data_IF_056153082089
#
_entry.id   IF_056153082089
#
_cell.length_a   1.000
_cell.length_b   1.000
_cell.length_c   1.000
_cell.angle_alpha   90.00
_cell.angle_beta   90.00
_cell.angle_gamma   90.00
#
_symmetry.space_group_name_H-M   'P 1'
#
loop_
_entity.id
_entity.type
_entity.pdbx_description
1 polymer ?
#
# COMPACT_ATOMS: atom_id res chain seq x y z
N UNK A 1 -2.28 27.77 17.03
CA UNK A 1 -2.57 26.90 18.16
C UNK A 1 -2.04 25.63 17.30
N UNK A 2 -1.33 24.40 18.26
CA UNK A 2 -0.25 23.55 17.54
C UNK A 2 -1.41 22.34 17.01
N UNK A 3 -0.99 22.14 15.90
CA UNK A 3 -1.88 20.60 15.37
C UNK A 3 -2.41 19.74 16.68
N UNK A 4 -1.33 19.60 17.12
CA UNK A 4 -1.35 18.32 18.45
C UNK A 4 -1.57 18.95 19.54
N UNK A 5 -2.31 19.29 20.61
CA UNK A 5 -2.61 19.76 22.04
C UNK A 5 -1.68 19.08 22.91
N UNK A 6 -1.57 17.77 23.12
CA UNK A 6 -0.51 16.44 24.14
C UNK A 6 0.26 15.70 23.51
N UNK A 7 0.18 15.38 22.57
CA UNK A 7 1.51 13.92 21.90
C UNK A 7 2.68 14.66 21.27
N UNK A 8 3.59 13.61 21.51
CA UNK A 8 4.87 13.85 21.05
C UNK A 8 5.10 12.91 20.38
N UNK A 9 6.40 13.82 19.56
CA UNK A 9 6.83 12.51 18.69
C UNK A 9 7.85 11.14 19.23
N UNK A 10 7.15 10.12 18.95
CA UNK A 10 8.02 9.21 19.69
C UNK A 10 8.56 8.14 18.47
N UNK A 11 9.41 7.20 18.41
CA UNK A 11 9.78 6.26 18.21
C UNK A 11 10.91 5.56 19.19
N UNK A 12 11.32 3.96 18.48
CA UNK A 12 12.71 3.09 19.15
C UNK A 12 13.54 3.35 18.77
N UNK A 13 14.37 4.01 19.34
CA UNK A 13 15.85 4.44 18.95
C UNK A 13 17.27 3.51 18.39
N UNK A 14 16.52 2.06 18.64
CA UNK A 14 17.52 1.44 18.83
C UNK A 14 17.02 0.44 16.86
N UNK A 15 15.70 0.89 16.62
CA UNK A 15 15.24 0.95 15.02
C UNK A 15 15.42 2.05 14.28
N UNK A 16 16.70 2.67 13.68
CA UNK A 16 16.65 3.69 13.10
C UNK A 16 17.39 3.45 11.80
N UNK A 17 17.46 1.91 10.87
CA UNK A 17 18.00 1.47 9.86
C UNK A 17 16.88 1.72 8.60
N UNK A 18 17.40 1.00 7.98
CA UNK A 18 16.38 0.78 6.42
C UNK A 18 15.54 -0.09 7.01
N UNK A 19 14.44 0.21 5.87
CA UNK A 19 13.32 -1.41 6.05
C UNK A 19 12.88 -1.57 7.34
N UNK A 20 12.30 -0.77 7.99
CA UNK A 20 12.27 -1.40 9.51
C UNK A 20 10.73 -0.57 10.03
N UNK A 21 10.27 -2.01 10.53
CA UNK A 21 8.48 -2.23 10.99
C UNK A 21 8.59 -1.96 12.62
N UNK A 22 8.02 -1.04 13.29
CA UNK A 22 7.99 -0.67 14.92
C UNK A 22 6.36 -0.33 15.15
N UNK A 23 6.05 -1.40 16.27
CA UNK A 23 5.11 -1.57 16.96
C UNK A 23 4.67 -0.35 17.50
N UNK A 24 3.63 0.37 17.97
CA UNK A 24 3.35 1.46 19.10
C UNK A 24 2.29 0.53 19.86
N UNK A 25 1.93 0.87 21.07
CA UNK A 25 0.50 0.63 21.86
C UNK A 25 0.23 1.28 22.90
N UNK A 26 -0.68 1.89 23.16
CA UNK A 26 -1.57 2.72 24.20
C UNK A 26 -2.73 2.43 24.86
N UNK A 27 -3.14 2.17 26.04
CA UNK A 27 -4.45 2.07 26.59
C UNK A 27 -5.32 3.11 26.84
N UNK A 28 -6.49 3.07 26.91
CA UNK A 28 -7.09 4.51 27.71
C UNK A 28 -8.59 3.86 28.03
N UNK A 29 -8.89 4.95 28.62
CA UNK A 29 -10.32 4.31 28.91
C UNK A 29 -11.51 5.45 28.84
N UNK A 30 -12.75 5.06 28.67
CA UNK A 30 -13.59 5.65 28.70
C UNK A 30 -14.97 5.43 29.44
N UNK A 31 -15.51 5.96 30.06
CA UNK A 31 -16.65 5.86 31.03
C UNK A 31 -17.80 5.61 30.45
N UNK A 32 -18.16 5.97 29.15
CA UNK A 32 -19.18 5.64 28.46
C UNK A 32 -18.89 5.60 26.92
N UNK A 33 -19.45 5.56 26.07
CA UNK A 33 -19.05 5.05 24.40
C UNK A 33 -19.82 6.80 23.86
N UNK A 34 -18.27 7.55 23.35
CA UNK A 34 -18.58 8.90 22.53
C UNK A 34 -19.67 8.86 21.57
N UNK A 35 -19.90 9.96 21.39
CA UNK A 35 -20.42 10.37 19.99
C UNK A 35 -19.89 10.17 18.99
N UNK A 36 -18.66 11.13 18.98
CA UNK A 36 -17.74 11.11 18.71
C UNK A 36 -16.08 10.93 18.99
N UNK A 37 -15.12 9.73 18.12
CA UNK A 37 -13.85 9.37 18.44
C UNK A 37 -13.10 9.59 16.92
N UNK A 38 -11.86 10.20 17.59
CA UNK A 38 -11.05 10.34 16.01
C UNK A 38 -9.85 9.99 16.60
N UNK A 39 -8.71 9.69 15.71
CA UNK A 39 -7.10 9.48 16.02
C UNK A 39 -7.22 10.60 14.59
N UNK A 40 -6.29 11.38 15.38
CA UNK A 40 -4.96 12.32 14.34
C UNK A 40 -3.90 11.77 14.94
N UNK A 41 -3.13 11.54 13.31
CA UNK A 41 -1.95 10.62 13.05
C UNK A 41 -0.97 10.87 11.88
N UNK A 42 0.46 11.17 12.51
CA UNK A 42 0.83 11.63 11.58
C UNK A 42 2.36 10.65 11.81
N UNK A 43 3.18 9.65 10.66
CA UNK A 43 4.80 9.29 10.61
C UNK A 43 5.16 9.64 9.34
N UNK A 44 6.50 8.73 9.37
CA UNK A 44 7.06 8.56 8.49
C UNK A 44 7.58 6.75 8.44
N UNK A 45 7.62 6.55 7.59
CA UNK A 45 6.47 6.55 6.26
C UNK A 45 5.35 6.57 6.01
N UNK A 46 4.65 5.48 6.80
CA UNK A 46 3.40 4.81 6.54
C UNK A 46 3.24 4.02 7.86
N UNK A 47 1.85 4.04 8.63
CA UNK A 47 0.79 3.69 9.47
C UNK A 47 0.24 2.30 8.97
N UNK A 48 -0.19 1.51 9.75
CA UNK A 48 -1.58 1.12 9.85
C UNK A 48 -1.81 0.80 11.42
N UNK A 49 -3.18 1.25 11.54
CA UNK A 49 -3.95 1.36 12.45
C UNK A 49 -5.11 0.17 13.08
N UNK A 50 -5.12 0.28 14.36
CA UNK A 50 -5.96 -0.88 14.43
C UNK A 50 -6.76 -0.52 16.17
N UNK A 51 -7.63 -0.69 16.17
CA UNK A 51 -8.53 -0.47 17.66
C UNK A 51 -9.04 -1.71 18.07
N UNK A 52 -8.99 -1.83 19.33
CA UNK A 52 -9.13 -3.35 19.85
C UNK A 52 -9.29 -4.37 19.36
N UNK A 53 -7.88 -4.39 18.00
CA UNK A 53 -7.64 -5.56 17.36
C UNK A 53 -8.25 -5.52 16.38
N UNK A 54 -9.05 -4.65 15.74
CA UNK A 54 -9.95 -4.09 14.48
C UNK A 54 -9.05 -3.44 13.75
N UNK A 55 -8.74 -3.43 12.34
CA UNK A 55 -8.08 -2.36 11.43
C UNK A 55 -9.07 -1.08 11.41
N UNK A 56 -8.68 -0.20 11.41
CA UNK A 56 -9.63 1.13 11.33
C UNK A 56 -8.95 1.40 9.84
N UNK A 57 -7.67 1.86 9.94
CA UNK A 57 -7.21 2.57 8.77
C UNK A 57 -5.34 2.78 8.21
N UNK A 58 -5.06 2.96 6.96
CA UNK A 58 -4.01 3.46 6.86
C UNK A 58 -3.19 3.72 5.82
N UNK A 59 -1.74 4.23 5.67
CA UNK A 59 -1.65 4.98 4.70
C UNK A 59 -1.11 6.68 4.89
N UNK A 60 -0.26 7.41 5.29
CA UNK A 60 0.52 8.64 5.65
C UNK A 60 0.16 8.81 4.14
N UNK A 61 -0.33 10.60 4.06
CA UNK A 61 -0.19 11.20 2.99
C UNK A 61 1.43 11.47 2.74
N UNK A 62 1.19 11.53 1.39
CA UNK A 62 2.87 12.21 0.86
C UNK A 62 2.89 13.23 1.45
N UNK A 63 4.42 13.44 2.18
CA UNK A 63 4.80 14.56 2.46
C UNK A 63 6.35 14.67 2.22
N UNK A 64 7.14 15.78 3.29
CA UNK A 64 8.69 15.89 3.09
C UNK A 64 9.02 15.74 4.08
N UNK A 65 10.74 15.81 4.59
CA UNK A 65 11.07 15.63 5.56
C UNK A 65 10.90 16.85 6.49
N UNK A 66 10.50 18.17 6.03
CA UNK A 66 10.20 19.32 7.04
C UNK A 66 8.60 19.89 6.97
N UNK A 67 8.16 18.97 6.12
CA UNK A 67 6.32 19.43 6.25
C UNK A 67 5.96 18.07 6.16
N UNK A 68 5.23 18.30 7.27
CA UNK A 68 4.34 16.50 7.45
C UNK A 68 2.66 16.65 7.61
N UNK A 69 2.18 16.03 7.33
CA UNK A 69 0.66 15.61 7.05
C UNK A 69 0.12 14.81 7.78
N UNK A 70 -0.88 15.43 9.06
CA UNK A 70 -1.47 14.21 10.08
C UNK A 70 -3.32 13.58 9.24
N UNK A 71 -3.60 12.59 9.07
CA UNK A 71 -4.68 12.29 9.06
C UNK A 71 -5.17 12.21 10.11
N UNK A 72 -7.17 12.68 9.56
CA UNK A 72 -8.42 12.18 10.86
C UNK A 72 -9.16 11.19 10.27
N UNK A 73 -8.77 9.96 11.55
CA UNK A 73 -9.28 8.67 11.32
C UNK A 73 -10.67 8.65 12.12
N UNK A 74 -11.88 8.55 11.65
CA UNK A 74 -13.20 8.28 12.50
C UNK A 74 -12.81 6.73 12.92
N UNK A 75 -12.45 6.44 14.18
CA UNK A 75 -12.91 5.46 14.73
C UNK A 75 -14.37 5.25 15.93
N UNK A 76 -15.15 5.89 15.80
CA UNK A 76 -16.18 5.78 16.81
C UNK A 76 -17.53 4.33 16.55
N UNK A 77 -16.72 3.60 15.72
CA UNK A 77 -17.53 2.33 15.60
C UNK A 77 -16.68 1.08 15.82
N UNK A 78 -15.60 1.82 16.51
CA UNK A 78 -14.53 0.63 17.00
C UNK A 78 -14.26 0.80 18.63
N UNK A 79 -14.76 1.85 19.09
CA UNK A 79 -14.79 2.09 20.63
C UNK A 79 -15.60 1.96 21.65
N UNK A 80 -15.26 1.55 22.65
CA UNK A 80 -16.50 0.96 23.52
C UNK A 80 -16.27 1.51 24.90
N UNK A 81 -17.30 1.29 25.71
CA UNK A 81 -17.04 1.78 27.21
C UNK A 81 -16.17 0.73 27.76
N UNK A 82 -15.25 1.43 28.93
CA UNK A 82 -14.31 0.65 29.54
C UNK A 82 -12.72 1.12 28.72
N UNK A 83 -12.16 0.29 28.52
CA UNK A 83 -10.29 0.02 28.31
C UNK A 83 -10.81 -0.43 27.26
N UNK A 84 -9.84 0.58 26.21
CA UNK A 84 -9.65 0.49 24.50
C UNK A 84 -8.21 0.48 24.50
N UNK A 85 -7.65 -0.60 23.36
CA UNK A 85 -6.75 -0.32 22.97
C UNK A 85 -6.17 0.10 21.78
N UNK A 86 -5.26 1.10 21.48
CA UNK A 86 -4.57 1.71 20.24
C UNK A 86 -3.70 0.76 19.86
N UNK A 87 -3.37 0.45 18.84
CA UNK A 87 -2.07 -0.04 17.96
C UNK A 87 -1.83 0.10 16.71
N UNK A 88 -0.39 0.64 16.60
CA UNK A 88 -0.21 1.46 15.44
C UNK A 88 1.18 0.44 15.50
N UNK A 89 0.99 -0.09 13.73
CA UNK A 89 2.54 -0.74 13.00
C UNK A 89 3.27 0.98 12.34
N UNK A 90 4.14 1.13 12.37
CA UNK A 90 5.13 2.32 11.50
C UNK A 90 5.72 1.74 10.58
N UNK A 91 5.95 1.81 9.11
CA UNK A 91 6.69 1.28 8.54
C UNK A 91 7.51 2.78 8.10
N UNK A 92 8.82 2.19 8.83
CA UNK A 92 10.01 3.34 7.87
C UNK A 92 11.00 2.71 6.99
N UNK A 93 10.85 3.63 6.11
CA UNK A 93 11.88 2.76 4.60
C UNK A 93 13.46 3.29 5.07
N UNK A 94 13.75 4.34 5.86
CA UNK A 94 14.97 4.58 6.05
C UNK A 94 15.43 5.16 4.61
N UNK A 95 15.28 4.99 3.66
CA UNK A 95 15.47 5.43 1.97
C UNK A 95 15.07 6.36 1.33
N UNK A 96 14.99 7.72 0.37
CA UNK A 96 14.85 8.13 -0.40
C UNK A 96 14.08 7.46 -1.54
N UNK A 97 13.46 7.42 -2.63
CA UNK A 97 12.24 6.65 -3.78
C UNK A 97 11.98 7.67 -4.96
N UNK A 98 11.26 7.53 -5.70
CA UNK A 98 10.41 8.56 -6.69
C UNK A 98 9.18 8.61 -5.97
N UNK A 99 8.41 8.37 -4.59
CA UNK A 99 7.10 8.48 -4.57
C UNK A 99 7.41 8.99 -3.22
N UNK A 100 8.83 9.08 -2.37
CA UNK A 100 8.61 9.01 -0.73
C UNK A 100 10.27 9.78 -0.77
N UNK A 101 10.28 11.11 0.12
CA UNK A 101 11.40 11.45 0.93
C UNK A 101 11.66 11.20 1.71
N UNK A 102 12.82 10.57 2.15
CA UNK A 102 13.39 10.15 3.38
C UNK A 102 13.21 11.08 4.57
N UNK A 103 12.55 11.01 5.98
CA UNK A 103 12.32 12.15 6.90
C UNK A 103 12.75 11.45 8.25
N UNK A 104 13.13 12.10 9.22
CA UNK A 104 13.73 11.19 10.53
C UNK A 104 12.37 10.24 10.67
N UNK A 105 12.49 9.03 11.28
CA UNK A 105 11.42 7.93 11.98
C UNK A 105 10.78 8.71 12.95
N UNK A 106 9.84 8.55 13.01
CA UNK A 106 9.03 8.62 14.26
C UNK A 106 7.35 8.78 13.94
N UNK A 107 6.76 8.96 14.87
CA UNK A 107 4.95 8.16 15.36
C UNK A 107 4.59 9.71 15.99
N UNK A 108 3.39 10.32 15.43
CA UNK A 108 2.45 11.02 16.52
C UNK A 108 1.22 11.07 16.31
N UNK A 109 0.32 11.13 17.71
CA UNK A 109 -1.28 10.22 17.58
C UNK A 109 -1.73 11.37 18.64
N UNK A 110 -3.18 11.60 18.60
CA UNK A 110 -4.31 11.69 19.44
C UNK A 110 -4.99 11.02 19.11
N UNK A 111 -6.12 10.66 20.60
CA UNK A 111 -6.98 10.29 20.48
C UNK A 111 -8.15 11.24 21.10
N UNK A 112 -9.19 11.63 20.18
CA UNK A 112 -9.98 12.54 20.41
C UNK A 112 -11.67 12.35 20.45
N UNK A 113 -11.67 12.09 22.15
CA UNK A 113 -13.38 11.81 21.94
C UNK A 113 -14.27 13.18 22.17
N UNK A 114 -15.33 13.44 21.67
CA UNK A 114 -16.25 14.16 21.97
C UNK A 114 -15.70 15.89 22.19
N UNK A 115 -14.62 15.91 21.36
CA UNK A 115 -13.63 17.07 21.36
C UNK A 115 -12.44 16.86 22.60
N UNK A 116 -12.45 16.08 23.60
CA UNK A 116 -11.52 15.99 24.04
C UNK A 116 -10.44 14.99 24.09
N UNK A 117 -8.88 15.51 24.15
CA UNK A 117 -7.66 14.09 24.13
C UNK A 117 -7.84 13.45 25.37
N UNK A 118 -7.87 11.90 25.03
CA UNK A 118 -8.26 11.09 25.73
C UNK A 118 -6.44 10.26 25.65
N UNK A 119 -5.96 10.00 24.99
CA UNK A 119 -4.69 9.57 25.05
C UNK A 119 -4.37 9.99 23.60
N UNK A 120 -2.85 10.31 24.09
CA UNK A 120 -1.67 10.56 22.73
C UNK A 120 -0.02 9.63 23.16
N UNK A 121 0.35 10.02 22.14
CA UNK A 121 1.97 9.44 21.78
C UNK A 121 2.80 10.18 23.01
N UNK A 122 3.43 9.55 23.82
CA UNK A 122 4.37 10.08 24.78
C UNK A 122 5.25 8.95 25.27
N UNK A 123 6.21 9.65 25.98
CA UNK A 123 7.21 8.40 26.78
C UNK A 123 6.85 7.04 27.66
N UNK A 124 5.48 7.27 27.55
CA UNK A 124 5.02 5.62 28.46
C UNK A 124 4.29 4.83 26.81
N UNK A 125 4.30 5.76 25.85
CA UNK A 125 4.09 4.55 24.34
C UNK A 125 4.45 3.24 24.52
N UNK A 126 4.08 2.39 24.43
CA UNK A 126 4.67 1.14 24.23
C UNK A 126 5.38 1.00 22.80
N UNK A 127 6.81 0.45 22.57
CA UNK A 127 7.49 0.43 21.39
C UNK A 127 7.70 -0.93 21.27
N UNK A 128 8.23 -1.70 20.09
CA UNK A 128 9.14 -2.51 19.94
C UNK A 128 9.03 -3.25 18.48
N UNK A 129 10.05 -3.75 17.92
CA UNK A 129 10.20 -3.99 16.34
C UNK A 129 8.99 -5.13 16.42
N UNK A 130 8.16 -4.84 15.17
CA UNK A 130 7.42 -5.81 14.09
C UNK A 130 8.25 -7.20 13.51
N UNK A 131 9.00 -8.44 14.19
CA UNK A 131 9.53 -9.12 13.90
C UNK A 131 9.15 -9.91 12.75
N UNK A 132 7.72 -9.89 12.43
CA UNK A 132 7.26 -10.83 11.32
C UNK A 132 7.48 -9.69 10.20
N UNK A 133 7.78 -8.93 10.29
CA UNK A 133 8.30 -7.99 8.84
C UNK A 133 9.89 -8.23 8.78
N UNK A 134 10.60 -8.46 7.97
CA UNK A 134 11.87 -8.71 7.94
C UNK A 134 12.33 -7.44 7.70
N UNK A 135 13.74 -6.90 8.28
CA UNK A 135 14.12 -5.96 8.44
C UNK A 135 15.35 -5.35 7.99
N UNK A 136 15.74 -4.29 7.06
CA UNK A 136 17.55 -4.20 6.95
C UNK A 136 17.26 -4.35 5.45
N UNK A 137 18.29 -4.88 4.98
CA UNK A 137 19.05 -4.95 3.50
C UNK A 137 18.40 -6.21 2.66
N UNK A 138 17.47 -6.94 3.74
CA UNK A 138 17.28 -8.17 3.12
C UNK A 138 16.28 -8.44 2.04
N UNK A 139 15.51 -7.72 1.93
CA UNK A 139 14.46 -7.29 1.23
C UNK A 139 14.80 -6.10 -0.15
N UNK A 140 14.61 -7.01 -1.25
CA UNK A 140 14.59 -6.00 -2.29
C UNK A 140 13.90 -5.01 -2.93
N UNK A 141 13.92 -4.21 -3.55
CA UNK A 141 13.57 -3.11 -4.15
C UNK A 141 12.20 -3.58 -5.19
N UNK A 142 11.23 -3.37 -4.91
CA UNK A 142 10.34 -3.50 -6.14
C UNK A 142 10.92 -3.00 -7.24
N UNK A 143 11.02 -2.09 -7.70
CA UNK A 143 11.22 -0.77 -8.26
C UNK A 143 11.78 0.68 -7.87
N UNK A 144 13.02 1.56 -8.46
CA UNK A 144 13.26 2.46 -7.96
C UNK A 144 12.57 3.62 -7.58
N UNK A 145 11.14 3.51 -8.47
CA UNK A 145 10.06 4.59 -7.86
C UNK A 145 9.34 3.98 -6.40
N UNK A 146 9.01 2.72 -6.42
CA UNK A 146 7.97 2.21 -5.35
C UNK A 146 8.37 2.51 -4.12
N UNK A 147 10.64 1.70 -4.17
CA UNK A 147 10.75 1.14 -3.06
C UNK A 147 11.02 -0.24 -2.69
N UNK A 148 10.93 -0.37 -1.41
CA UNK A 148 11.69 -1.90 -0.59
C UNK A 148 9.96 -2.75 -0.96
N UNK A 149 10.14 -3.86 -1.20
CA UNK A 149 8.95 -4.53 -1.18
C UNK A 149 8.74 -4.98 0.60
N UNK A 150 8.13 -6.12 0.67
CA UNK A 150 8.19 -6.49 2.46
C UNK A 150 8.40 -8.35 2.18
N UNK A 151 9.00 -8.91 3.09
CA UNK A 151 9.16 -10.34 3.31
C UNK A 151 8.45 -10.37 4.75
N UNK A 152 7.43 -11.40 4.84
CA UNK A 152 6.75 -11.23 5.70
C UNK A 152 6.56 -13.19 6.54
N UNK A 153 6.85 -13.03 7.81
CA UNK A 153 6.66 -13.95 8.67
C UNK A 153 5.67 -14.45 9.90
N UNK A 154 4.42 -15.18 8.68
CA UNK A 154 3.63 -15.11 10.19
C UNK A 154 3.77 -16.31 11.16
N UNK A 155 5.28 -16.72 11.17
CA UNK A 155 5.82 -17.63 12.11
C UNK A 155 5.98 -16.56 13.62
N UNK A 156 6.68 -15.39 13.47
CA UNK A 156 6.97 -14.40 14.26
C UNK A 156 5.96 -13.55 14.51
N UNK A 157 4.24 -13.77 14.32
CA UNK A 157 3.49 -13.17 14.99
C UNK A 157 3.58 -12.66 16.10
N UNK A 158 3.61 -11.87 16.74
CA UNK A 158 3.39 -11.38 18.52
C UNK A 158 4.60 -11.66 19.38
N UNK A 159 5.81 -11.61 18.47
CA UNK A 159 6.85 -11.40 19.00
C UNK A 159 7.26 -10.05 19.02
N UNK A 160 7.77 -9.71 20.53
CA UNK A 160 8.13 -8.42 20.76
C UNK A 160 9.32 -7.79 21.21
N UNK A 161 10.14 -8.04 20.22
CA UNK A 161 11.47 -7.51 20.41
C UNK A 161 12.20 -6.54 20.44
N UNK A 162 12.88 -6.54 21.75
CA UNK A 162 13.32 -5.23 22.19
C UNK A 162 12.04 -3.96 23.15
N UNK A 163 11.09 -4.96 23.45
CA UNK A 163 10.16 -4.14 24.35
C UNK A 163 10.32 -3.09 25.19
N UNK A 164 9.83 -1.73 24.89
CA UNK A 164 10.03 -0.78 25.91
C UNK A 164 9.27 0.12 25.54
N UNK A 165 8.94 1.42 26.98
CA UNK A 165 8.58 2.55 26.43
C UNK A 165 9.63 3.24 25.34
N UNK A 166 8.57 4.00 24.49
CA UNK A 166 9.55 5.06 23.37
C UNK A 166 10.41 5.98 23.79
N UNK A 167 11.07 6.32 22.91
CA UNK A 167 12.04 7.51 23.09
C UNK A 167 11.49 8.79 22.33
N UNK A 168 11.30 10.21 22.83
CA UNK A 168 11.05 10.95 22.94
C UNK A 168 11.94 11.52 21.25
N UNK A 169 11.14 11.58 20.08
CA UNK A 169 12.17 12.65 19.37
C UNK A 169 11.86 14.00 19.16
N UNK A 170 12.99 14.71 19.01
CA UNK A 170 13.30 15.99 19.72
C UNK A 170 13.01 17.20 18.28
N UNK A 171 12.51 16.51 17.76
CA UNK A 171 12.25 17.66 15.72
C UNK A 171 10.89 18.42 16.34
N UNK A 172 10.82 19.77 15.63
CA UNK A 172 9.92 20.13 15.19
C UNK A 172 9.81 20.08 13.67
N UNK A 173 8.76 19.97 13.00
CA UNK A 173 7.89 19.79 11.88
C UNK A 173 6.62 20.81 11.80
N UNK A 174 6.73 21.31 10.36
CA UNK A 174 5.40 21.85 10.15
C UNK A 174 4.62 20.64 9.76
N UNK A 175 3.30 20.55 10.71
CA UNK A 175 2.62 19.69 10.30
C UNK A 175 1.45 20.29 10.24
N UNK A 176 0.74 19.82 8.87
CA UNK A 176 -1.20 20.42 8.51
C UNK A 176 -1.81 19.26 8.44
N UNK A 177 -3.21 20.02 8.27
CA UNK A 177 -4.12 18.69 7.98
C UNK A 177 -3.84 18.03 6.49
N UNK A 178 -4.15 16.87 6.68
CA UNK A 178 -4.34 16.22 4.84
C UNK A 178 -5.22 17.14 4.30
N UNK A 179 -3.90 17.78 2.97
CA UNK A 179 -4.50 18.34 2.18
C UNK A 179 -5.75 17.65 1.12
N UNK A 180 -5.38 16.47 0.83
CA UNK A 180 -6.85 15.69 -0.02
C UNK A 180 -7.93 14.64 1.00
N UNK A 181 -8.85 14.08 0.69
CA UNK A 181 -9.39 13.09 1.46
C UNK A 181 -8.65 11.90 2.07
N UNK A 182 -9.21 11.53 2.65
CA UNK A 182 -8.72 9.85 2.79
C UNK A 182 -8.97 8.73 1.98
N UNK A 183 -8.01 8.04 1.57
CA UNK A 183 -8.50 6.82 1.08
C UNK A 183 -10.01 5.83 1.39
N UNK A 184 -10.67 5.76 0.69
CA UNK A 184 -11.91 4.67 0.81
C UNK A 184 -10.86 3.14 1.12
N UNK A 185 -11.32 2.58 1.34
CA UNK A 185 -10.27 0.61 1.35
C UNK A 185 -11.54 0.05 1.64
N UNK A 186 -12.02 -0.33 0.58
CA UNK A 186 -13.22 -1.66 0.18
C UNK A 186 -13.29 -2.54 0.66
N UNK A 187 -13.95 -3.28 0.47
CA UNK A 187 -13.88 -4.94 1.10
C UNK A 187 -13.22 -5.44 -0.12
N UNK A 188 -12.83 -6.55 -0.13
CA UNK A 188 -12.11 -7.71 -0.76
C UNK A 188 -12.63 -7.94 -2.44
N UNK A 189 -12.18 -7.29 -3.25
CA UNK A 189 -12.20 -7.48 -4.84
C UNK A 189 -12.66 -8.63 -5.27
N UNK A 190 -13.85 -9.05 -5.52
CA UNK A 190 -14.01 -10.41 -6.63
C UNK A 190 -13.05 -10.77 -7.15
N UNK A 191 -12.29 -11.83 -7.30
CA UNK A 191 -11.36 -12.82 -8.45
C UNK A 191 -12.09 -13.99 -8.86
N UNK A 192 -11.66 -14.14 -9.83
CA UNK A 192 -11.66 -15.63 -10.55
C UNK A 192 -10.39 -16.42 -10.42
N UNK A 193 -10.21 -17.40 -10.06
CA UNK A 193 -8.57 -18.72 -10.50
C UNK A 193 -9.17 -19.01 -11.71
N UNK A 194 -7.84 -18.42 -12.73
CA UNK A 194 -8.02 -18.86 -14.19
C UNK A 194 -7.25 -19.80 -14.25
N UNK A 195 -6.04 -20.42 -13.17
CA UNK A 195 -5.35 -21.20 -13.51
C UNK A 195 -4.33 -21.78 -12.61
N UNK A 196 -4.39 -23.36 -12.25
CA UNK A 196 -3.41 -23.92 -11.33
C UNK A 196 -2.52 -24.92 -11.85
N UNK A 197 -1.88 -25.75 -10.72
CA UNK A 197 -0.58 -26.49 -11.17
C UNK A 197 0.38 -26.76 -10.16
N UNK A 198 1.53 -26.97 -10.63
CA UNK A 198 2.56 -27.68 -10.25
C UNK A 198 3.71 -26.82 -10.73
N UNK A 199 4.47 -26.07 -9.88
CA UNK A 199 6.02 -25.73 -10.51
C UNK A 199 6.99 -26.07 -10.20
N UNK A 200 8.37 -25.37 -11.02
CA UNK A 200 9.59 -26.30 -10.45
C UNK A 200 10.57 -25.25 -10.59
N UNK A 201 11.47 -25.02 -9.37
CA UNK A 201 12.57 -23.76 -9.21
C UNK A 201 13.36 -23.86 -10.74
N UNK A 202 13.82 -22.87 -11.29
CA UNK A 202 15.05 -23.22 -12.12
C UNK A 202 15.86 -22.17 -11.88
N UNK A 203 15.67 -21.06 -11.21
CA UNK A 203 16.83 -20.74 -10.99
C UNK A 203 16.43 -19.94 -9.31
N UNK A 204 17.63 -19.63 -9.07
CA UNK A 204 18.39 -18.89 -7.43
C UNK A 204 17.49 -17.50 -7.57
N UNK A 205 17.37 -16.40 -6.52
CA UNK A 205 17.19 -14.81 -6.86
C UNK A 205 16.03 -14.49 -5.87
N UNK A 206 15.82 -13.74 -6.27
CA UNK A 206 14.42 -12.71 -5.11
C UNK A 206 13.36 -13.51 -6.16
N UNK A 207 11.90 -12.93 -4.89
CA UNK A 207 11.16 -14.13 -5.09
C UNK A 207 10.56 -13.93 -6.45
N UNK A 208 10.55 -12.81 -7.38
CA UNK A 208 10.41 -11.90 -8.36
C UNK A 208 11.19 -13.16 -9.85
N UNK A 209 12.50 -13.22 -9.66
CA UNK A 209 13.57 -14.01 -10.67
C UNK A 209 12.52 -15.45 -10.49
N UNK A 210 12.06 -15.56 -9.00
CA UNK A 210 12.78 -17.39 -9.34
C UNK A 210 10.82 -17.62 -9.56
N UNK A 211 10.23 -16.84 -9.38
CA UNK A 211 8.46 -17.05 -10.63
C UNK A 211 8.61 -16.87 -11.64
N UNK A 212 9.52 -15.95 -12.03
CA UNK A 212 9.66 -15.48 -13.91
C UNK A 212 10.24 -16.91 -14.58
N UNK A 213 11.44 -17.69 -13.47
CA UNK A 213 12.46 -18.48 -14.34
C UNK A 213 11.23 -20.18 -14.23
N UNK A 214 10.71 -20.05 -13.49
CA UNK A 214 10.69 -21.60 -12.89
C UNK A 214 9.55 -22.10 -14.17
N UNK A 215 9.78 -23.52 -14.24
CA UNK A 215 8.38 -24.17 -15.11
C UNK A 215 7.38 -24.42 -14.56
N UNK A 216 6.22 -24.14 -15.41
CA UNK A 216 4.83 -24.47 -14.32
C UNK A 216 4.44 -26.04 -15.66
N UNK A 217 4.10 -26.48 -14.83
CA UNK A 217 3.11 -27.64 -15.26
C UNK A 217 1.40 -27.27 -14.92
N UNK A 218 0.63 -26.86 -16.22
CA UNK A 218 -0.46 -26.23 -15.41
C UNK A 218 -1.55 -26.84 -15.77
N UNK A 219 -2.69 -27.08 -15.15
CA UNK A 219 -3.96 -28.03 -14.81
C UNK A 219 -5.00 -26.36 -15.43
N UNK A 220 -5.37 -26.68 -16.72
CA UNK A 220 -6.58 -25.67 -17.05
C UNK A 220 -8.09 -26.06 -16.31
N UNK A 221 -8.16 -24.64 -15.80
CA UNK A 221 -9.82 -24.49 -15.07
C UNK A 221 -10.71 -24.20 -16.57
N UNK A 222 -11.38 -24.75 -16.39
CA UNK A 222 -12.72 -24.76 -17.61
C UNK A 222 -13.22 -23.37 -16.94
N UNK A 223 -13.19 -22.54 -17.43
CA UNK A 223 -14.05 -21.14 -17.16
C UNK A 223 -12.93 -20.74 -16.14
N UNK A 224 -13.43 -20.02 -14.61
CA UNK A 224 -12.60 -19.41 -13.59
C UNK A 224 -14.02 -20.07 -12.71
N UNK A 225 -12.66 -20.41 -11.38
CA UNK A 225 -13.32 -20.27 -10.19
C UNK A 225 -13.35 -19.28 -9.24
N UNK A 226 -15.06 -18.94 -8.62
CA UNK A 226 -14.79 -17.80 -7.98
C UNK A 226 -13.96 -17.72 -6.70
N UNK A 227 -13.11 -16.34 -6.49
CA UNK A 227 -12.76 -15.84 -5.18
C UNK A 227 -13.49 -14.95 -4.61
N UNK A 228 -13.83 -14.63 -3.22
CA UNK A 228 -13.41 -15.56 -2.42
C UNK A 228 -14.06 -16.84 -2.21
N UNK A 229 -13.68 -18.19 -2.09
CA UNK A 229 -14.37 -19.48 -1.93
C UNK A 229 -14.39 -19.39 -0.55
N UNK A 230 -15.46 -19.86 -0.14
CA UNK A 230 -15.88 -20.66 1.42
C UNK A 230 -15.30 -21.96 1.70
N UNK A 231 -15.70 -22.52 0.95
CA UNK A 231 -14.78 -24.29 0.94
C UNK A 231 -13.68 -24.38 0.77
N UNK A 232 -12.95 -23.12 0.15
CA UNK A 232 -11.83 -23.66 -0.46
C UNK A 232 -11.20 -24.02 -1.67
N UNK A 233 -9.99 -23.86 -2.51
CA UNK A 233 -10.23 -24.09 -3.61
C UNK A 233 -8.85 -25.24 -3.60
N UNK A 234 -8.84 -26.97 -4.04
CA UNK A 234 -7.92 -27.60 -3.31
C UNK A 234 -6.75 -27.16 -4.64
N UNK A 235 -5.64 -26.79 -3.87
CA UNK A 235 -4.51 -27.44 -5.57
C UNK A 235 -3.28 -28.23 -4.68
N UNK A 236 -3.11 -29.05 -5.41
CA UNK A 236 -2.55 -30.49 -5.07
C UNK A 236 -1.46 -31.21 -6.06
N UNK A 237 -0.23 -31.05 -5.78
CA UNK A 237 0.73 -31.92 -6.80
C UNK A 237 -0.42 -33.68 -7.08
N UNK A 238 -0.65 -33.30 -8.32
CA UNK A 238 -1.07 -34.50 -8.62
C UNK A 238 -0.69 -35.11 -9.83
N UNK A 239 -0.29 -36.36 -9.83
CA UNK A 239 0.13 -37.54 -10.82
C UNK A 239 1.98 -37.02 -10.66
N UNK A 240 2.29 -38.44 -12.15
CA UNK A 240 4.13 -38.15 -11.93
C UNK A 240 4.00 -37.01 -12.98
N UNK A 241 5.06 -36.76 -13.17
CA UNK A 241 6.27 -35.73 -13.79
C UNK A 241 7.49 -36.03 -14.29
N UNK A 242 7.51 -37.70 -14.92
CA UNK A 242 8.59 -37.67 -15.37
C UNK A 242 9.73 -38.38 -14.78
N UNK A 243 9.32 -38.71 -13.00
CA UNK A 243 10.58 -38.84 -12.74
C UNK A 243 11.18 -36.97 -11.68
N UNK A 244 10.88 -35.64 -12.29
CA UNK A 244 11.03 -34.91 -11.20
C UNK A 244 9.96 -34.59 -10.20
N UNK A 245 10.51 -34.39 -9.23
CA UNK A 245 9.28 -33.72 -7.69
C UNK A 245 9.21 -32.24 -7.97
N UNK A 246 7.86 -31.49 -8.32
CA UNK A 246 7.51 -30.42 -8.17
C UNK A 246 7.73 -29.62 -6.67
N UNK A 247 8.77 -28.66 -6.79
CA UNK A 247 8.59 -27.36 -5.28
C UNK A 247 7.68 -26.77 -4.78
N UNK A 248 6.11 -26.89 -5.41
CA UNK A 248 5.03 -27.00 -4.88
C UNK A 248 4.04 -26.58 -5.73
N UNK A 249 3.31 -26.01 -5.26
CA UNK A 249 1.66 -25.16 -6.14
C UNK A 249 1.52 -23.97 -6.40
N UNK A 250 1.03 -23.86 -7.64
CA UNK A 250 0.74 -22.46 -8.13
C UNK A 250 -0.89 -22.28 -8.27
N UNK A 251 -1.12 -21.07 -8.49
CA UNK A 251 -2.41 -20.55 -8.82
C UNK A 251 -2.12 -19.08 -9.23
N UNK A 252 -3.47 -18.86 -10.56
CA UNK A 252 -3.33 -17.23 -11.03
C UNK A 252 -4.81 -17.09 -10.92
N UNK A 253 -4.86 -15.76 -10.07
CA UNK A 253 -6.54 -14.79 -10.24
C UNK A 253 -6.12 -14.25 -11.87
N UNK A 254 -7.17 -13.60 -11.46
CA UNK A 254 -7.91 -12.71 -12.29
C UNK A 254 -8.79 -11.67 -11.77
N UNK A 255 -8.45 -10.59 -11.36
CA UNK A 255 -9.85 -9.27 -10.55
C UNK A 255 -10.53 -9.03 -12.20
N UNK A 256 -10.80 -9.24 -13.10
CA UNK A 256 -11.28 -9.17 -14.50
C UNK A 256 -10.88 -8.07 -14.71
N UNK A 257 -10.51 -6.64 -14.17
CA UNK A 257 -10.19 -5.41 -14.40
C UNK A 257 -9.07 -5.33 -13.82
N UNK A 258 -8.31 -4.08 -14.34
CA UNK A 258 -7.52 -3.17 -13.61
C UNK A 258 -7.44 -2.63 -12.12
N UNK A 259 -6.92 -2.93 -11.24
CA UNK A 259 -7.70 -2.44 -10.20
C UNK A 259 -6.06 -1.83 -9.01
N UNK A 260 -6.28 -1.01 -8.20
CA UNK A 260 -5.35 -0.24 -7.24
C UNK A 260 -5.92 -1.30 -5.91
N UNK A 261 -4.94 -1.62 -4.54
CA UNK A 261 -5.23 -2.29 -3.43
C UNK A 261 -4.14 -2.55 -2.65
N UNK A 262 -4.75 -2.85 -1.81
CA UNK A 262 -4.22 -3.64 -0.90
C UNK A 262 -3.91 -5.56 -0.34
N UNK A 263 -2.95 -5.88 -0.85
CA UNK A 263 -2.90 -7.27 -0.72
C UNK A 263 -3.57 -7.96 0.07
N UNK A 264 -4.58 -8.82 -0.03
CA UNK A 264 -5.27 -9.79 0.94
C UNK A 264 -5.27 -11.48 0.31
N UNK A 265 -4.19 -12.10 1.43
CA UNK A 265 -3.90 -13.49 1.03
C UNK A 265 -5.06 -14.16 2.54
N UNK A 266 -6.11 -15.24 2.03
CA UNK A 266 -6.45 -16.27 2.73
C UNK A 266 -6.14 -17.60 2.15
N UNK A 267 -5.23 -18.62 2.82
CA UNK A 267 -4.89 -19.73 2.25
C UNK A 267 -4.49 -20.72 3.46
N UNK A 268 -4.65 -21.89 3.67
CA UNK A 268 -4.24 -23.02 4.58
C UNK A 268 -3.16 -24.17 3.56
N UNK A 269 -2.13 -24.02 4.55
CA UNK A 269 -1.09 -25.23 4.15
C UNK A 269 -0.56 -26.03 5.59
N UNK A 270 -0.63 -27.36 5.10
CA UNK A 270 -0.26 -28.37 5.87
C UNK A 270 0.92 -28.21 6.93
N UNK A 271 1.95 -27.44 6.52
CA UNK A 271 3.03 -27.38 7.26
C UNK A 271 3.56 -25.67 6.71
N UNK A 272 4.48 -25.43 7.95
CA UNK A 272 5.31 -24.06 7.32
C UNK A 272 6.06 -24.30 5.97
N UNK A 273 5.85 -22.85 4.93
CA UNK A 273 6.36 -22.96 3.62
C UNK A 273 6.29 -21.37 3.34
N UNK A 274 7.49 -20.93 2.21
CA UNK A 274 7.02 -19.81 1.88
C UNK A 274 5.87 -19.79 0.88
N UNK A 275 5.22 -18.69 0.66
CA UNK A 275 4.79 -18.31 -0.42
C UNK A 275 5.51 -16.98 -1.63
N UNK A 276 4.91 -17.11 -2.21
CA UNK A 276 5.66 -16.05 -3.36
C UNK A 276 3.98 -15.35 -3.72
N UNK A 277 4.40 -14.27 -3.74
CA UNK A 277 2.74 -13.67 -4.50
C UNK A 277 3.37 -12.44 -5.07
N UNK A 278 2.98 -13.00 -6.94
CA UNK A 278 3.57 -11.97 -8.00
C UNK A 278 2.30 -11.50 -8.41
N UNK A 279 2.74 -10.09 -9.03
CA UNK A 279 1.12 -9.04 -9.18
C UNK A 279 1.46 -8.60 -10.93
N UNK A 280 1.08 -8.32 -11.41
CA UNK A 280 0.79 -7.47 -13.04
C UNK A 280 -0.42 -6.95 -13.68
N UNK A 281 -0.51 -6.03 -14.55
CA UNK A 281 -1.03 -5.95 -15.41
C UNK A 281 -1.63 -6.89 -16.63
N UNK A 282 -1.04 -7.59 -17.11
CA UNK A 282 -1.08 -8.63 -17.62
C UNK A 282 -0.41 -10.18 -18.31
N UNK A 283 -0.90 -10.90 -18.58
CA UNK A 283 -0.34 -11.89 -18.67
C UNK A 283 0.79 -12.34 -19.71
N UNK A 284 1.48 -13.18 -19.40
CA UNK A 284 2.52 -13.50 -20.93
C UNK A 284 2.72 -15.14 -20.65
N UNK A 285 2.62 -15.50 -21.57
CA UNK A 285 2.61 -17.12 -22.23
C UNK A 285 1.52 -17.79 -20.36
N UNK A 286 0.35 -17.23 -20.43
CA UNK A 286 -0.45 -17.41 -19.29
C UNK A 286 -0.19 -17.68 -17.60
N UNK A 287 0.99 -16.80 -17.64
CA UNK A 287 1.83 -16.23 -16.10
C UNK A 287 1.99 -14.80 -15.85
N UNK A 288 2.02 -14.44 -14.98
CA UNK A 288 2.53 -13.00 -14.17
C UNK A 288 3.50 -12.74 -14.62
N UNK A 289 4.03 -11.65 -15.28
CA UNK A 289 5.37 -11.06 -15.55
C UNK A 289 6.17 -10.56 -14.50
N UNK A 290 6.35 -11.54 -12.93
CA UNK A 290 6.99 -10.88 -11.93
C UNK A 290 8.31 -9.93 -11.61
N UNK A 291 9.25 -10.48 -12.86
CA UNK A 291 10.13 -9.89 -13.07
C UNK A 291 10.59 -9.07 -14.34
N UNK A 292 10.78 -7.63 -14.60
CA UNK A 292 10.76 -7.28 -15.87
C UNK A 292 11.74 -5.93 -15.65
N UNK A 293 12.69 -6.04 -16.55
CA UNK A 293 13.49 -5.13 -16.69
C UNK A 293 14.20 -4.87 -15.15
N UNK A 294 14.88 -5.60 -14.32
CA UNK A 294 15.32 -5.45 -13.30
C UNK A 294 14.16 -5.05 -11.93
N UNK A 295 13.01 -5.06 -12.15
CA UNK A 295 12.12 -4.96 -11.44
C UNK A 295 11.13 -5.99 -10.96
N UNK A 296 11.05 -5.89 -9.19
CA UNK A 296 11.08 -7.03 -8.66
C UNK A 296 9.27 -7.02 -8.16
N UNK A 297 8.06 -7.40 -9.28
CA UNK A 297 6.93 -7.67 -8.76
C UNK A 297 6.18 -8.86 -8.15
N UNK A 298 7.07 -8.99 -6.81
CA UNK A 298 6.83 -10.04 -6.16
C UNK A 298 7.02 -9.90 -4.39
N UNK A 299 6.19 -9.98 -3.80
CA UNK A 299 6.76 -10.63 -2.65
C UNK A 299 6.41 -11.73 -1.87
N UNK A 300 7.67 -12.10 -0.52
CA UNK A 300 7.66 -13.18 0.16
C UNK A 300 6.50 -13.24 1.34
N UNK A 301 6.31 -14.48 1.96
CA UNK A 301 4.91 -14.94 3.15
C UNK A 301 5.42 -16.23 3.37
N UNK A 302 5.96 -15.94 4.54
CA UNK A 302 6.00 -17.37 5.16
C UNK A 302 4.93 -17.76 5.89
N UNK A 303 4.14 -18.89 5.47
CA UNK A 303 2.79 -19.56 5.89
C UNK A 303 3.29 -20.21 7.43
N UNK A 304 2.58 -20.19 8.26
CA UNK A 304 3.21 -21.08 9.54
C UNK A 304 1.49 -22.34 9.05
N UNK A 305 1.47 -23.19 9.30
CA UNK A 305 0.88 -24.58 9.45
C UNK A 305 -0.67 -24.08 9.95
N UNK A 306 -1.64 -24.63 9.09
CA UNK A 306 -2.82 -23.99 9.36
C UNK A 306 -3.10 -23.16 8.04
N UNK A 307 -4.28 -22.39 8.78
CA UNK A 307 -5.37 -21.58 8.37
C UNK A 307 -3.95 -20.12 8.39
N UNK A 308 -4.14 -19.39 6.93
CA UNK A 308 -2.68 -18.04 7.25
C UNK A 308 -3.93 -17.01 6.42
N UNK A 309 -4.53 -16.00 7.33
CA UNK A 309 -5.21 -14.71 6.42
C UNK A 309 -4.85 -13.71 7.01
N UNK A 310 -4.03 -12.99 5.53
CA UNK A 310 -2.61 -12.14 5.74
C UNK A 310 -3.59 -10.65 4.89
N UNK A 311 -3.14 -9.58 5.72
CA UNK A 311 -3.78 -8.34 5.14
C UNK A 311 -2.25 -7.72 5.11
N UNK A 312 -2.15 -6.65 4.13
CA UNK A 312 -0.64 -6.26 3.55
C UNK A 312 -0.85 -4.16 2.98
N UNK A 313 -0.46 -3.47 4.56
CA UNK A 313 -1.40 -2.40 4.36
C UNK A 313 -0.13 -1.57 3.86
N UNK A 314 1.17 -2.07 3.83
CA UNK A 314 2.18 -0.85 3.20
C UNK A 314 2.38 -0.94 2.11
N UNK A 315 1.98 -1.81 1.17
CA UNK A 315 2.38 -1.61 -0.29
C UNK A 315 1.16 -1.97 -0.82
N UNK A 316 0.50 -0.70 -1.66
CA UNK A 316 -0.59 -0.83 -2.85
C UNK A 316 -0.01 -1.18 -4.08
N UNK A 317 -1.00 -2.54 -4.27
CA UNK A 317 -0.04 -2.73 -5.38
C UNK A 317 -1.35 -2.86 -6.92
N UNK A 318 -0.66 -2.26 -8.11
CA UNK A 318 -1.25 -2.20 -9.31
C UNK A 318 -1.17 -2.95 -10.29
N UNK A 319 -2.52 -3.85 -10.65
CA UNK A 319 -2.63 -5.42 -10.62
C UNK A 319 -4.02 -5.44 -11.24
N UNK A 320 -3.96 -6.57 -12.82
CA UNK A 320 -4.92 -7.08 -12.42
C UNK A 320 -4.81 -8.42 -12.22
N UNK A 321 -3.92 -9.08 -12.66
CA UNK A 321 -3.81 -10.44 -12.33
C UNK A 321 -2.17 -10.52 -10.73
N UNK A 322 -3.08 -11.78 -10.30
CA UNK A 322 -1.69 -12.53 -9.28
C UNK A 322 -1.60 -13.41 -9.57
N UNK A 323 -0.62 -14.09 -9.46
CA UNK A 323 0.36 -15.60 -9.23
C UNK A 323 0.59 -15.58 -7.94
N UNK A 324 0.25 -16.81 -7.17
CA UNK A 324 0.80 -17.53 -5.99
C UNK A 324 1.83 -18.72 -6.45
N UNK A 325 3.02 -18.68 -5.40
CA UNK A 325 3.92 -19.75 -6.10
C UNK A 325 3.90 -20.30 -3.97
N UNK A 326 3.45 -21.68 -3.87
CA UNK A 326 3.11 -22.20 -2.48
C UNK A 326 4.36 -23.10 -2.99
N UNK A 327 5.19 -23.34 -1.39
CA UNK A 327 6.50 -24.27 -1.44
C UNK A 327 5.63 -25.65 -0.49
N UNK A 328 4.56 -25.76 -1.19
CA UNK A 328 4.17 -27.09 -0.39
C UNK A 328 3.53 -28.08 -1.25
N UNK A 329 3.13 -29.40 -1.00
CA UNK A 329 2.87 -30.24 -2.13
C UNK A 329 1.11 -29.96 -2.26
N UNK A 330 0.79 -29.51 -1.20
CA UNK A 330 -0.76 -29.34 -1.15
C UNK A 330 -1.24 -27.69 -0.21
N UNK A 331 -2.09 -27.41 -1.23
CA UNK A 331 -2.57 -25.93 -0.67
C UNK A 331 -4.18 -25.41 -0.73
N UNK A 332 -4.59 -25.35 0.55
CA UNK A 332 -6.68 -25.15 0.44
C UNK A 332 -6.39 -23.10 -0.34
N UNK A 333 -6.49 -22.81 -0.73
CA UNK A 333 -6.84 -21.38 -1.23
C UNK A 333 -8.45 -21.32 -1.10
N UNK A 334 -8.55 -19.40 -0.48
CA UNK A 334 -9.66 -19.35 -0.03
C UNK A 334 -9.72 -17.99 -0.75
N UNK A 335 -8.51 -17.17 -0.40
CA UNK A 335 -8.50 -16.06 -1.13
C UNK A 335 -6.83 -15.50 -1.92
N UNK A 336 -7.16 -14.61 -2.74
CA UNK A 336 -5.86 -14.13 -3.27
C UNK A 336 -6.56 -12.94 -3.90
N UNK A 337 -6.21 -11.83 -3.43
CA UNK A 337 -6.33 -10.42 -4.31
C UNK A 337 -6.30 -9.14 -3.51
N UNK A 338 -6.80 -7.67 -3.87
CA UNK A 338 -7.25 -7.11 -3.19
C UNK A 338 -8.03 -6.41 -2.49
N UNK A 339 -7.94 -5.18 -1.34
CA UNK A 339 -8.59 -4.73 -0.75
C UNK A 339 -8.89 -3.69 -1.75
N UNK A 340 -9.70 -2.97 -2.21
CA UNK A 340 -9.30 -1.68 -3.34
C UNK A 340 -8.68 -0.66 -2.04
N UNK A 341 -8.13 0.40 -2.91
CA UNK A 341 -7.94 1.48 -2.28
C UNK A 341 -8.62 3.01 -3.54
N UNK A 342 -9.60 3.49 -2.76
CA UNK A 342 -9.84 4.77 -3.88
C UNK A 342 -9.95 5.93 -3.35
N UNK A 343 -10.13 7.07 -4.31
CA UNK A 343 -9.83 8.34 -3.82
C UNK A 343 -11.47 8.64 -4.17
N UNK A 344 -11.79 8.87 -3.19
CA UNK A 344 -13.56 9.27 -2.85
C UNK A 344 -13.98 10.67 -3.96
N UNK A 345 -13.84 10.28 -5.57
CA UNK A 345 -14.28 11.38 -6.28
C UNK A 345 -15.89 11.34 -6.70
N UNK A 346 -16.43 12.62 -6.40
CA UNK A 346 -17.86 12.34 -7.15
C UNK A 346 -17.89 11.51 -8.39
N UNK A 347 -19.36 11.30 -8.85
CA UNK A 347 -19.74 10.56 -10.24
C UNK A 347 -19.20 11.93 -10.87
N UNK A 348 -18.53 10.98 -12.10
CA UNK A 348 -18.41 11.48 -13.47
C UNK A 348 -19.64 12.42 -14.48
N UNK A 349 -19.28 13.40 -14.41
CA UNK A 349 -19.69 14.35 -15.37
C UNK A 349 -20.69 13.29 -16.25
N UNK A 350 -21.81 13.78 -16.98
CA UNK A 350 -22.17 12.86 -18.02
C UNK A 350 -21.86 13.88 -18.91
N UNK A 351 -21.35 12.81 -20.15
CA UNK A 351 -20.69 13.70 -21.22
C UNK A 351 -22.12 14.12 -22.66
N UNK A 352 -22.02 15.33 -23.01
CA UNK A 352 -23.04 15.16 -24.33
C UNK A 352 -22.44 14.46 -25.60
N UNK A 353 -21.86 13.43 -25.27
CA UNK A 353 -21.85 12.13 -26.24
C UNK A 353 -23.01 11.28 -26.38
N UNK A 354 -23.53 11.07 -27.97
CA UNK A 354 -24.29 10.02 -28.27
C UNK A 354 -24.16 8.60 -29.18
N UNK A 355 -22.78 8.82 -29.37
CA UNK A 355 -22.00 7.40 -30.15
C UNK A 355 -21.63 7.04 -29.05
N UNK A 356 -21.74 5.60 -28.92
CA UNK A 356 -21.50 4.56 -27.70
C UNK A 356 -19.69 4.25 -28.11
N UNK A 357 -19.15 4.04 -28.62
CA UNK A 357 -17.96 4.43 -29.31
C UNK A 357 -16.79 5.29 -28.05
N UNK A 358 -17.24 6.41 -28.13
CA UNK A 358 -16.80 7.57 -27.56
C UNK A 358 -17.37 7.81 -26.20
N UNK A 359 -18.70 7.44 -25.96
CA UNK A 359 -18.81 7.36 -24.59
C UNK A 359 -17.78 6.17 -23.92
N UNK A 360 -18.23 4.96 -24.39
CA UNK A 360 -16.93 3.72 -23.64
C UNK A 360 -15.64 4.53 -23.67
N UNK A 361 -14.67 5.47 -24.41
CA UNK A 361 -13.68 6.16 -24.55
C UNK A 361 -13.66 6.86 -23.48
N UNK A 362 -14.68 7.44 -23.31
CA UNK A 362 -14.60 8.22 -21.67
C UNK A 362 -14.98 7.67 -20.69
N UNK A 363 -15.85 6.49 -20.51
CA UNK A 363 -16.19 5.95 -19.30
C UNK A 363 -14.52 5.54 -18.66
N UNK A 364 -13.97 4.76 -19.68
CA UNK A 364 -12.53 4.16 -19.42
C UNK A 364 -11.68 5.11 -18.83
N UNK A 365 -11.44 6.34 -19.58
CA UNK A 365 -10.68 7.65 -19.53
C UNK A 365 -11.00 7.97 -17.85
N UNK A 366 -12.21 7.95 -17.50
CA UNK A 366 -12.57 8.56 -16.24
C UNK A 366 -12.04 7.21 -15.37
N UNK A 367 -12.15 6.20 -15.50
CA UNK A 367 -11.80 4.79 -14.34
C UNK A 367 -10.50 4.76 -14.68
N UNK A 368 -9.44 5.04 -15.58
CA UNK A 368 -8.18 5.57 -15.73
C UNK A 368 -7.99 6.18 -14.94
N UNK A 369 -7.92 7.87 -14.91
CA UNK A 369 -7.95 8.62 -13.87
C UNK A 369 -8.23 8.35 -12.25
N UNK A 370 -8.90 7.47 -12.14
CA UNK A 370 -9.29 7.21 -11.30
C UNK A 370 -8.37 6.14 -10.42
N UNK A 371 -7.91 5.34 -11.18
CA UNK A 371 -6.97 4.22 -10.66
C UNK A 371 -5.29 5.01 -10.37
N UNK A 372 -5.54 6.34 -11.28
CA UNK A 372 -3.93 7.21 -11.28
C UNK A 372 -4.41 8.29 -10.11
N UNK A 373 -5.52 8.00 -9.25
CA UNK A 373 -5.63 9.33 -8.06
C UNK A 373 -5.39 8.29 -6.42
N UNK A 374 -4.60 8.77 -5.89
CA UNK A 374 -4.49 8.23 -4.43
C UNK A 374 -4.39 9.55 -3.37
N UNK A 375 -2.90 9.41 -3.03
CA UNK A 375 -2.63 10.71 -2.27
C UNK A 375 -1.62 11.86 -2.96
N UNK A 376 -1.70 11.32 -4.04
CA UNK A 376 -0.93 12.47 -5.12
C UNK A 376 -1.74 11.86 -6.36
N UNK A 377 -1.43 12.55 -8.11
CA UNK A 377 -1.91 11.46 -9.34
C UNK A 377 -0.59 11.11 -9.15
N UNK A 378 -0.52 9.66 -9.77
CA UNK A 378 0.26 8.86 -10.30
C UNK A 378 0.44 8.70 -12.10
N UNK A 379 1.62 8.55 -12.25
CA UNK A 379 1.68 8.22 -13.99
C UNK A 379 1.18 6.74 -14.34
N UNK A 380 1.14 6.23 -13.48
CA UNK A 380 0.51 4.88 -13.68
C UNK A 380 0.45 3.90 -12.33
N UNK A 381 -0.66 2.96 -12.21
CA UNK A 381 -1.14 2.25 -11.07
C UNK A 381 0.20 1.14 -10.76
N UNK A 382 0.90 0.80 -11.51
CA UNK A 382 1.65 -0.27 -11.48
C UNK A 382 2.99 -0.42 -10.96
N UNK A 383 3.78 0.71 -11.58
CA UNK A 383 5.05 0.22 -12.33
C UNK A 383 6.11 1.74 -10.92
N UNK A 384 5.39 2.32 -11.18
CA UNK A 384 5.81 3.60 -10.09
C UNK A 384 5.09 4.16 -9.45
N UNK A 385 3.90 4.77 -9.94
CA UNK A 385 2.88 5.21 -8.63
C UNK A 385 3.97 6.85 -7.94
N UNK A 386 4.12 7.59 -9.59
CA UNK A 386 4.89 8.78 -8.64
C UNK A 386 4.34 10.29 -9.76
N UNK A 387 4.20 11.27 -8.98
CA UNK A 387 3.71 12.58 -9.24
C UNK A 387 4.57 13.00 -10.51
N UNK A 388 4.83 13.07 -11.48
CA UNK A 388 5.22 13.43 -12.64
C UNK A 388 4.54 14.94 -13.18
N UNK A 389 5.50 16.16 -13.28
CA UNK A 389 5.04 17.03 -13.71
C UNK A 389 4.00 17.11 -15.12
N UNK A 390 4.40 16.58 -16.19
CA UNK A 390 3.91 16.15 -17.49
C UNK A 390 2.63 15.33 -17.20
N UNK A 391 2.59 13.87 -16.59
CA UNK A 391 1.28 13.13 -16.50
C UNK A 391 0.59 13.76 -15.64
N UNK A 392 0.40 14.60 -14.27
CA UNK A 392 -0.41 15.17 -13.80
C UNK A 392 -1.01 16.40 -14.37
N UNK A 393 -0.49 17.48 -15.01
CA UNK A 393 -0.83 17.55 -16.04
C UNK A 393 -2.12 17.64 -17.12
N UNK A 394 -1.59 16.32 -17.36
CA UNK A 394 -2.85 15.85 -18.30
C UNK A 394 -4.31 15.14 -17.70
N UNK A 395 -4.12 14.39 -16.36
CA UNK A 395 -4.85 14.26 -15.45
C UNK A 395 -5.29 14.97 -14.75
N UNK A 396 -5.10 16.56 -14.79
CA UNK A 396 -5.51 17.37 -13.77
C UNK A 396 -7.11 18.14 -14.65
N UNK A 397 -6.51 18.27 -16.23
CA UNK A 397 -7.51 18.84 -16.93
C UNK A 397 -8.82 17.49 -17.60
N UNK A 398 -8.31 16.54 -17.27
CA UNK A 398 -9.31 15.40 -17.18
C UNK A 398 -10.64 15.44 -16.07
N UNK A 399 -9.44 15.84 -15.07
CA UNK A 399 -10.03 15.83 -13.58
C UNK A 399 -11.04 17.04 -13.92
N UNK A 400 -10.78 18.24 -14.55
CA UNK A 400 -12.07 19.08 -14.53
C UNK A 400 -12.91 19.08 -14.97
N UNK A 401 -12.56 18.10 -16.15
CA UNK A 401 -14.06 18.44 -17.02
C UNK A 401 -15.14 17.03 -16.99
N UNK A 402 -14.31 15.82 -16.21
CA UNK A 402 -15.32 14.76 -15.47
C UNK A 402 -15.58 14.84 -14.32
N UNK A 403 -14.75 15.57 -13.31
CA UNK A 403 -15.03 15.34 -11.70
C UNK A 403 -15.73 16.48 -11.04
N UNK A 404 -15.36 17.82 -11.36
CA UNK A 404 -15.30 19.26 -11.20
C UNK A 404 -14.02 19.45 -10.14
N UNK A 405 -13.47 18.64 -10.17
CA UNK A 405 -12.18 18.28 -8.66
C UNK A 405 -11.22 19.18 -9.00
N UNK A 406 -11.35 19.96 -7.72
CA UNK A 406 -10.01 21.18 -7.87
C UNK A 406 -9.20 21.40 -6.47
N UNK A 407 -9.57 20.69 -5.46
CA UNK A 407 -8.68 20.29 -4.57
C UNK A 407 -7.47 19.09 -4.36
N UNK A 408 -8.01 17.93 -5.10
CA UNK A 408 -6.36 17.14 -5.41
C UNK A 408 -5.38 17.67 -6.07
N UNK A 409 -5.64 18.76 -7.68
CA UNK A 409 -5.38 19.27 -8.18
C UNK A 409 -3.72 20.44 -7.42
N UNK A 410 -4.86 20.87 -6.56
CA UNK A 410 -3.96 21.90 -5.86
C UNK A 410 -3.06 21.07 -4.60
N UNK A 411 -3.66 20.50 -4.07
CA UNK A 411 -2.33 19.79 -3.36
C UNK A 411 -1.52 19.11 -3.94
N UNK A 412 -1.56 18.75 -5.24
CA UNK A 412 -0.51 18.21 -6.25
C UNK A 412 0.37 18.96 -6.23
N UNK A 413 -0.13 20.16 -6.94
CA UNK A 413 0.65 21.43 -7.32
C UNK A 413 1.77 22.04 -6.33
N UNK A 414 0.80 21.55 -4.69
CA UNK A 414 1.67 22.12 -3.49
C UNK A 414 2.88 21.37 -3.51
N UNK A 415 2.58 20.04 -3.51
CA UNK A 415 3.89 18.85 -3.31
C UNK A 415 4.92 19.27 -4.89
N UNK A 416 4.34 19.67 -6.06
CA UNK A 416 5.31 19.70 -6.95
C UNK A 416 5.87 20.89 -6.61
N UNK A 417 5.51 22.02 -5.94
CA UNK A 417 6.43 23.04 -5.73
C UNK A 417 6.89 23.53 -4.52
N UNK A 418 6.72 22.17 -3.66
CA UNK A 418 7.48 21.98 -2.84
C UNK A 418 8.88 21.36 -3.11
N UNK A 419 9.03 21.02 -4.13
CA UNK A 419 10.37 20.34 -4.89
C UNK A 419 11.33 21.19 -5.37
N UNK A 420 11.20 22.09 -5.87
CA UNK A 420 12.20 23.52 -6.07
C UNK A 420 13.42 23.19 -5.61
N UNK A 421 14.46 23.32 -6.35
CA UNK A 421 15.62 22.57 -6.62
C UNK A 421 16.61 24.41 -5.96
N UNK A 422 18.19 23.41 -6.01
CA UNK A 422 18.51 25.16 -5.83
C UNK A 422 18.91 25.74 -7.62
N UNK A 423 19.00 25.05 -7.92
CA UNK A 423 18.94 25.37 -9.53
C UNK A 423 18.17 26.11 -10.45
N UNK A 424 16.99 26.52 -10.01
CA UNK A 424 15.80 26.60 -10.18
C UNK A 424 14.48 25.96 -10.83
N UNK A 425 15.06 24.87 -11.24
CA UNK A 425 13.98 23.57 -11.74
C UNK A 425 13.71 22.64 -10.40
N UNK A 426 12.12 21.99 -10.73
CA UNK A 426 12.18 20.73 -10.24
C UNK A 426 12.31 19.86 -9.60
N UNK A 427 12.34 18.69 -8.79
CA UNK A 427 12.54 17.74 -8.95
C UNK A 427 11.42 16.61 -9.86
N UNK A 428 12.43 16.42 -10.52
CA UNK A 428 11.72 15.15 -11.19
C UNK A 428 10.24 14.35 -11.10
N UNK A 429 10.46 14.16 -10.02
CA UNK A 429 8.73 14.07 -9.84
C UNK A 429 8.80 14.20 -7.59
N UNK A 430 7.40 14.06 -7.30
CA UNK A 430 7.37 14.44 -5.83
C UNK A 430 6.44 13.64 -4.93
N UNK A 431 6.92 13.74 -3.78
CA UNK A 431 7.83 14.16 -2.96
C UNK A 431 9.04 12.75 -3.34
N UNK A 432 10.26 13.24 -3.62
CA UNK A 432 11.32 12.46 -4.47
C UNK A 432 12.67 13.20 -4.10
N UNK A 433 13.74 12.12 -4.31
CA UNK A 433 14.81 12.83 -4.09
C UNK A 433 15.77 12.22 -5.15
N UNK A 434 15.82 12.37 -6.54
CA UNK A 434 16.22 11.84 -7.73
C UNK A 434 17.36 13.19 -8.22
N UNK A 435 18.79 12.24 -8.53
CA UNK A 435 19.64 13.18 -8.66
C UNK A 435 18.73 13.74 -10.53
N UNK A 436 17.97 13.66 -11.37
CA UNK A 436 17.35 14.03 -12.84
C UNK A 436 16.59 14.49 -12.41
N UNK A 437 16.54 15.55 -13.15
CA UNK A 437 15.45 16.28 -13.86
C UNK A 437 15.22 17.18 -15.18
N UNK A 438 14.17 17.12 -15.42
CA UNK A 438 13.52 17.17 -16.77
C UNK A 438 13.12 18.75 -17.11
N UNK A 439 13.94 19.65 -17.54
CA UNK A 439 13.55 20.87 -17.74
C UNK A 439 12.12 21.09 -18.31
N UNK A 440 11.82 20.43 -19.22
CA UNK A 440 10.39 21.28 -19.86
C UNK A 440 9.13 20.12 -18.73
N UNK A 441 9.45 19.54 -17.61
CA UNK A 441 8.72 19.26 -16.92
C UNK A 441 8.65 20.64 -15.99
N UNK A 442 9.85 20.82 -15.59
CA UNK A 442 9.58 22.44 -14.16
C UNK A 442 8.75 23.50 -15.52
N UNK A 443 9.17 24.04 -16.89
CA UNK A 443 8.41 24.25 -17.51
C UNK A 443 6.94 24.50 -17.45
N UNK A 444 6.46 22.99 -17.33
CA UNK A 444 5.11 23.06 -17.85
C UNK A 444 4.08 23.53 -16.22
N UNK A 445 5.36 23.38 -14.87
CA UNK A 445 3.96 23.51 -14.02
C UNK A 445 4.06 25.06 -13.58
N UNK A 446 4.53 25.52 -15.03
CA UNK A 446 3.83 27.12 -14.92
C UNK A 446 2.46 27.15 -15.78
N UNK A 447 2.75 26.23 -16.84
CA UNK A 447 1.25 26.26 -17.82
C UNK A 447 0.34 25.41 -16.61
N UNK A 448 0.33 24.21 -16.08
CA UNK A 448 -0.39 24.02 -15.18
C UNK A 448 -1.17 24.85 -13.74
N UNK A 449 -0.43 25.86 -13.66
CA UNK A 449 -0.52 26.64 -12.53
C UNK A 449 -1.74 27.48 -13.32
N UNK A 450 -0.96 27.64 -14.73
CA UNK A 450 -2.33 28.88 -15.38
C UNK A 450 -3.88 28.13 -15.87
N UNK A 451 -3.47 26.54 -15.77
CA UNK A 451 -4.91 26.45 -16.48
C UNK A 451 -5.43 25.88 -15.04
N UNK A 452 -5.15 25.91 -13.77
CA UNK A 452 -5.39 25.42 -12.41
C UNK A 452 -6.42 26.94 -11.74
N UNK A 453 -5.94 27.96 -12.72
CA UNK A 453 -6.88 28.95 -12.11
C UNK A 453 -7.59 29.31 -13.18
N UNK A 454 -8.01 28.89 -14.08
CA UNK A 454 -8.83 29.41 -15.32
C UNK A 454 -9.88 28.38 -14.76
N UNK A 455 -9.90 27.15 -13.88
CA UNK A 455 -10.91 25.92 -13.75
C UNK A 455 -10.94 26.58 -11.59
#
# INVERSE_FOLDING_TARGET
MGSFDKAKWVWHNSYRGKNVYVNFEDKFTLKSAPSSCKVKISCDRSYALYVNGEFAHCAQCSDYEDLKFYDEVDITGHIKPGENELFVTVYYQGVSCSTYRCGEPGLIFEVIADGGVVCASSERTVAYKNSAYESGEGVEWVTVQLGIGFHYDATREGEREGEKYADIVEKTYDIRPRPVKLLKIEPPKSAGLINKGVFFDLADGTPAQKMQAAALAVQYVCGSLPLPSEEGIKLSVEGSYKGHEPDGVFAIADLGEESTGLLLLDLEVPHECDVYVGWGEHLADLRVRAHVGGRNFAVKYRARAGRNAFFAPFLRLGLRYLELHVYARECTLYYTGVRPTVYPLPEPAEPPITDGLHKKIYEVACRTLQLCMHEHYEDCPWREQALYTMDSRNQMLCGYYAFGETRFPRASLELIAHSLREDSLLELCSPAEVAITIPSFSAMFLVQLWEYLDF
#
